data_IF_772603575634
#
_entry.id   IF_772603575634
#
_cell.length_a   1.000
_cell.length_b   1.000
_cell.length_c   1.000
_cell.angle_alpha   90.00
_cell.angle_beta   90.00
_cell.angle_gamma   90.00
#
_symmetry.space_group_name_H-M   'P 1'
#
loop_
_entity.id
_entity.type
_entity.pdbx_description
1 polymer ?
#
# COMPACT_ATOMS: atom_id res chain seq x y z
N UNK A 1 -49.54 -22.35 -1.58
CA UNK A 1 -48.58 -21.36 -1.07
C UNK A 1 -47.31 -21.21 0.14
N UNK A 2 -47.46 -22.41 0.48
CA UNK A 2 -45.80 -22.63 1.50
C UNK A 2 -44.45 -22.65 0.36
N UNK A 3 -44.96 -23.14 -1.10
CA UNK A 3 -43.21 -23.27 -1.51
C UNK A 3 -42.97 -21.98 -2.67
N UNK A 4 -44.07 -21.12 -2.69
CA UNK A 4 -43.57 -19.45 -2.99
C UNK A 4 -42.43 -19.21 -2.24
N UNK A 5 -42.81 -19.24 -0.93
CA UNK A 5 -41.77 -18.28 0.42
C UNK A 5 -40.26 -19.04 0.22
N UNK A 6 -39.94 -19.86 -0.02
CA UNK A 6 -38.73 -20.45 -0.04
C UNK A 6 -37.83 -20.78 -1.71
N UNK A 7 -38.56 -20.35 -2.46
CA UNK A 7 -38.13 -19.18 -3.56
C UNK A 7 -37.64 -18.16 -3.64
N UNK A 8 -37.65 -17.43 -2.73
CA UNK A 8 -37.35 -16.01 -2.51
C UNK A 8 -35.65 -16.01 -1.93
N UNK A 9 -35.87 -16.79 -1.11
CA UNK A 9 -34.45 -16.63 -0.39
C UNK A 9 -32.91 -16.97 -1.12
N UNK A 10 -33.04 -17.39 -1.80
CA UNK A 10 -31.67 -17.77 -2.48
C UNK A 10 -31.37 -16.91 -3.97
N UNK A 11 -31.76 -15.55 -3.73
CA UNK A 11 -31.01 -14.02 -4.45
C UNK A 11 -30.28 -13.60 -3.65
N UNK A 12 -29.80 -13.77 -2.53
CA UNK A 12 -28.42 -12.96 -2.15
C UNK A 12 -27.53 -13.03 -2.53
N UNK A 13 -26.90 -12.64 -3.87
CA UNK A 13 -26.23 -12.45 -4.89
C UNK A 13 -24.77 -12.02 -3.65
N UNK A 14 -24.05 -12.32 -3.09
CA UNK A 14 -23.21 -11.64 -2.46
C UNK A 14 -22.27 -10.90 -3.38
N UNK A 15 -22.64 -9.71 -3.51
CA UNK A 15 -21.63 -8.79 -4.19
C UNK A 15 -20.32 -8.75 -3.42
N UNK A 16 -19.32 -9.54 -4.22
CA UNK A 16 -18.62 -9.85 -3.63
C UNK A 16 -17.67 -7.78 -3.84
N UNK A 17 -17.68 -7.33 -3.26
CA UNK A 17 -16.66 -5.93 -3.46
C UNK A 17 -15.25 -6.76 -3.31
N UNK A 18 -14.53 -6.30 -4.70
CA UNK A 18 -13.46 -6.34 -4.58
C UNK A 18 -12.87 -5.43 -4.09
N UNK A 19 -11.86 -6.00 -3.05
CA UNK A 19 -11.33 -5.06 -1.92
C UNK A 19 -9.66 -4.63 -2.64
N UNK A 20 -9.69 -3.21 -2.24
CA UNK A 20 -8.86 -2.31 -3.18
C UNK A 20 -7.71 -2.17 -1.56
N UNK A 21 -6.71 -2.25 -2.03
CA UNK A 21 -5.69 -2.12 -1.07
C UNK A 21 -4.61 -0.91 -1.20
N UNK A 22 -3.73 -0.36 -0.59
CA UNK A 22 -3.16 1.43 -0.93
C UNK A 22 -2.14 0.78 0.08
N UNK A 23 -0.95 0.91 -0.92
CA UNK A 23 0.09 0.79 0.21
C UNK A 23 1.55 2.00 -0.45
N UNK A 24 2.19 2.63 0.21
CA UNK A 24 3.05 3.44 -0.16
C UNK A 24 4.51 2.92 0.55
N UNK A 25 5.60 2.81 -0.75
CA UNK A 25 6.65 1.92 -0.41
C UNK A 25 7.89 2.65 -0.59
N UNK A 26 8.59 2.90 0.77
CA UNK A 26 9.63 3.84 1.19
C UNK A 26 10.75 3.13 1.42
N UNK A 27 12.11 3.78 1.66
CA UNK A 27 13.36 3.06 1.81
C UNK A 27 14.23 3.97 2.82
N UNK A 28 15.32 3.55 3.35
CA UNK A 28 16.15 4.61 4.11
C UNK A 28 17.05 5.18 3.37
N UNK A 29 17.56 4.60 2.58
CA UNK A 29 18.03 5.58 1.25
C UNK A 29 17.66 6.60 0.90
N UNK A 30 16.24 6.87 0.87
CA UNK A 30 15.70 8.42 1.00
C UNK A 30 16.03 9.48 1.55
N UNK A 31 16.16 10.73 1.10
CA UNK A 31 16.37 11.81 1.95
C UNK A 31 15.62 11.89 3.39
N UNK A 32 16.01 12.14 4.28
CA UNK A 32 15.26 11.84 5.47
C UNK A 32 14.18 13.02 5.67
N UNK A 33 14.16 14.34 5.03
CA UNK A 33 13.08 15.08 5.03
C UNK A 33 11.95 14.79 4.43
N UNK A 34 12.21 13.87 3.12
CA UNK A 34 11.20 13.00 2.29
C UNK A 34 10.64 12.13 2.72
N UNK A 35 11.47 11.41 3.79
CA UNK A 35 11.25 10.17 4.14
C UNK A 35 9.33 10.42 5.52
N UNK A 36 10.10 11.48 6.29
CA UNK A 36 9.22 12.15 7.08
C UNK A 36 8.10 12.74 6.46
N UNK A 37 8.44 13.79 5.91
CA UNK A 37 6.84 13.89 5.03
C UNK A 37 6.25 13.26 4.31
N UNK A 38 6.85 12.11 3.38
CA UNK A 38 6.23 11.36 3.15
C UNK A 38 5.46 10.33 4.30
N UNK A 39 5.83 9.32 5.21
CA UNK A 39 5.46 8.79 6.36
C UNK A 39 4.31 9.49 7.02
N UNK A 40 4.62 10.90 7.53
CA UNK A 40 3.40 12.02 7.59
C UNK A 40 2.07 11.91 7.04
N UNK A 41 1.98 11.75 5.99
CA UNK A 41 1.50 12.17 4.60
C UNK A 41 0.64 10.64 4.72
N UNK A 42 0.76 9.44 4.71
CA UNK A 42 0.37 7.95 4.54
C UNK A 42 0.01 8.00 6.44
N UNK A 43 0.40 8.85 7.93
CA UNK A 43 -0.42 8.62 8.50
C UNK A 43 -1.56 9.27 8.22
N UNK A 44 -1.80 10.77 8.30
CA UNK A 44 -2.66 11.29 7.71
C UNK A 44 -3.75 10.71 6.86
N UNK A 45 -3.22 9.60 5.78
CA UNK A 45 -4.53 9.10 5.01
C UNK A 45 -5.11 8.19 5.53
N UNK A 46 -4.31 7.38 6.59
CA UNK A 46 -4.25 5.57 7.09
C UNK A 46 -4.08 4.95 6.14
N UNK A 47 -2.98 5.04 5.25
CA UNK A 47 -2.24 4.17 4.40
C UNK A 47 -0.92 3.54 4.65
N UNK A 48 -1.10 2.49 5.07
CA UNK A 48 0.68 1.02 5.57
C UNK A 48 1.34 2.35 4.68
N UNK A 49 2.49 2.25 4.96
CA UNK A 49 3.68 2.06 4.33
C UNK A 49 4.73 1.29 4.45
N UNK A 50 5.41 0.51 3.45
CA UNK A 50 6.23 -0.34 3.43
C UNK A 50 7.15 -0.25 2.86
N UNK A 51 8.34 -0.70 3.89
CA UNK A 51 10.04 -0.60 3.64
C UNK A 51 10.97 -1.24 3.00
N UNK A 52 11.64 -1.66 2.43
CA UNK A 52 12.56 -2.55 1.33
C UNK A 52 13.23 -3.33 2.31
N UNK A 53 13.73 -3.32 3.42
CA UNK A 53 14.80 -3.68 4.47
C UNK A 53 15.07 -3.27 5.30
N UNK A 54 16.26 -3.74 5.83
CA UNK A 54 17.04 -3.46 6.77
C UNK A 54 17.92 -2.04 6.73
N UNK A 55 17.98 -1.32 7.57
CA UNK A 55 18.72 -0.31 7.43
C UNK A 55 20.14 -0.71 8.14
N UNK A 56 21.14 -0.58 7.43
CA UNK A 56 22.32 -1.03 7.14
C UNK A 56 23.11 -2.67 7.36
N UNK A 57 21.45 -2.99 6.57
CA UNK A 57 21.23 -4.99 6.95
C UNK A 57 21.65 -5.14 8.64
N UNK A 58 21.12 -4.03 9.61
CA UNK A 58 21.08 -4.94 10.88
C UNK A 58 19.72 -4.22 11.52
N UNK A 59 18.91 -4.95 12.20
CA UNK A 59 17.91 -5.33 12.74
C UNK A 59 17.83 -3.95 14.08
N UNK A 60 19.02 -4.05 14.86
CA UNK A 60 19.19 -3.12 15.91
C UNK A 60 18.96 -1.84 15.76
N UNK A 61 19.62 -1.45 14.29
CA UNK A 61 20.07 -0.28 13.64
C UNK A 61 18.99 0.30 13.45
N UNK A 62 17.72 -0.51 12.21
CA UNK A 62 16.76 0.02 11.68
C UNK A 62 15.62 -0.18 12.89
N UNK A 63 15.42 -1.09 13.78
CA UNK A 63 14.70 -0.42 15.20
C UNK A 63 14.86 0.60 15.88
N UNK A 64 16.26 1.56 16.22
CA UNK A 64 16.63 2.46 16.07
C UNK A 64 16.08 3.89 15.29
N UNK A 65 15.55 3.84 14.18
CA UNK A 65 15.59 4.73 13.07
C UNK A 65 13.99 4.50 13.14
N UNK A 66 13.46 3.78 13.29
CA UNK A 66 11.87 3.30 13.21
C UNK A 66 11.63 3.84 14.75
N UNK A 67 11.78 3.84 15.91
CA UNK A 67 11.75 4.14 16.87
C UNK A 67 11.62 5.64 17.14
N UNK A 68 13.19 6.33 16.51
CA UNK A 68 13.17 7.77 16.18
C UNK A 68 11.91 8.35 15.32
N UNK A 69 11.47 7.91 14.15
CA UNK A 69 10.23 8.20 13.40
C UNK A 69 9.19 7.97 13.91
N UNK A 70 8.95 6.94 15.01
CA UNK A 70 7.64 7.04 15.70
C UNK A 70 7.38 7.82 16.59
N UNK A 71 8.50 8.49 17.55
CA UNK A 71 8.49 9.69 18.02
C UNK A 71 8.22 10.96 17.20
N UNK A 72 8.22 11.05 16.41
CA UNK A 72 8.01 12.55 15.23
C UNK A 72 6.58 12.44 14.92
N UNK A 73 6.27 10.88 14.29
CA UNK A 73 5.16 10.95 13.74
C UNK A 73 3.88 9.62 14.36
N UNK A 74 3.34 10.20 15.15
CA UNK A 74 2.06 9.08 16.16
C UNK A 74 1.54 8.39 15.36
N UNK A 75 1.62 7.24 15.78
CA UNK A 75 0.25 5.98 15.05
C UNK A 75 1.03 5.53 13.53
N UNK A 76 2.45 5.61 13.58
CA UNK A 76 3.31 4.92 12.16
C UNK A 76 3.01 3.83 12.41
N UNK A 77 2.21 3.37 10.49
CA UNK A 77 2.46 2.28 9.96
C UNK A 77 3.49 1.91 9.49
N UNK A 78 4.13 1.54 9.72
CA UNK A 78 5.71 0.94 8.82
C UNK A 78 6.13 -0.71 9.19
N UNK A 79 5.97 -1.26 7.86
CA UNK A 79 6.07 -2.50 7.98
C UNK A 79 7.19 -2.61 7.03
N UNK A 80 8.19 -3.78 7.49
CA UNK A 80 9.24 -4.35 6.61
C UNK A 80 8.99 -5.20 5.80
N UNK A 81 8.78 -5.52 4.21
CA UNK A 81 8.41 -6.05 3.74
C UNK A 81 8.78 -6.34 2.07
N UNK A 82 9.91 -7.00 1.89
CA UNK A 82 10.95 -6.73 1.11
C UNK A 82 10.20 -7.65 -0.60
N UNK A 83 9.06 -8.75 -0.13
CA UNK A 83 8.77 -9.24 -1.31
C UNK A 83 7.25 -8.57 -1.82
N UNK A 84 6.67 -7.45 -0.52
CA UNK A 84 5.72 -6.66 -1.54
C UNK A 84 6.45 -5.85 -2.84
N UNK A 85 7.63 -5.42 -2.39
CA UNK A 85 8.73 -4.70 -3.66
C UNK A 85 8.95 -5.74 -5.09
N UNK A 86 8.92 -6.79 -4.51
CA UNK A 86 9.10 -7.73 -5.98
C UNK A 86 7.77 -8.10 -6.42
N UNK A 87 6.73 -7.89 -5.91
CA UNK A 87 5.27 -8.30 -6.31
C UNK A 87 4.93 -7.22 -7.09
N UNK A 88 5.30 -5.99 -6.96
CA UNK A 88 4.74 -5.11 -7.58
C UNK A 88 5.64 -3.77 -8.31
N UNK A 89 6.80 -4.89 -8.55
CA UNK A 89 8.28 -4.60 -9.28
C UNK A 89 8.15 -3.10 -9.01
N UNK A 90 8.63 -2.78 -7.46
CA UNK A 90 8.93 -1.25 -7.05
C UNK A 90 10.70 -1.63 -7.32
N UNK A 91 10.84 -0.14 -7.87
CA UNK A 91 12.46 -0.11 -8.45
C UNK A 91 12.76 1.15 -7.79
N UNK A 92 12.18 2.26 -7.66
CA UNK A 92 12.13 3.64 -7.11
C UNK A 92 10.88 3.73 -6.04
N UNK A 93 11.50 4.57 -4.92
CA UNK A 93 10.70 5.40 -4.06
C UNK A 93 10.96 7.02 -3.71
N UNK A 94 9.87 7.17 -3.38
CA UNK A 94 8.60 6.68 -3.05
C UNK A 94 7.85 6.27 -4.01
N UNK A 95 6.93 5.80 -3.67
CA UNK A 95 6.10 4.57 -4.61
C UNK A 95 4.85 4.74 -4.17
N UNK A 96 3.60 4.61 -5.06
CA UNK A 96 2.32 4.75 -4.56
C UNK A 96 1.86 3.50 -5.01
N UNK A 97 0.97 2.80 -4.57
CA UNK A 97 0.64 1.87 -5.38
C UNK A 97 -0.94 1.44 -4.63
N UNK A 98 -2.31 1.35 -5.14
CA UNK A 98 -3.05 0.74 -5.69
C UNK A 98 -3.48 -0.53 -6.11
N UNK A 99 -3.66 -1.50 -5.89
CA UNK A 99 -3.62 -2.97 -5.77
C UNK A 99 -5.32 -3.02 -5.63
N UNK A 100 -5.78 -3.99 -6.85
CA UNK A 100 -6.71 -4.80 -6.36
C UNK A 100 -7.02 -6.22 -6.39
N UNK A 101 -8.07 -6.98 -6.82
CA UNK A 101 -7.78 -9.01 -7.01
C UNK A 101 -6.08 -9.11 -7.57
N UNK A 102 -6.33 -8.56 -9.07
CA UNK A 102 -5.11 -9.41 -9.80
C UNK A 102 -4.38 -8.13 -10.61
N UNK A 103 -4.71 -6.80 -10.21
CA UNK A 103 -3.87 -6.07 -10.91
C UNK A 103 -3.70 -4.84 -10.01
N UNK A 104 -2.78 -3.72 -10.52
CA UNK A 104 -2.60 -2.42 -9.78
C UNK A 104 -1.77 -1.20 -10.17
N UNK A 105 -2.07 -0.20 -9.84
CA UNK A 105 -1.64 0.81 -10.35
C UNK A 105 -0.74 1.27 -9.31
N UNK A 106 0.86 2.18 -10.16
CA UNK A 106 1.59 2.86 -9.56
C UNK A 106 2.06 3.59 -9.58
N UNK A 107 2.44 4.83 -8.86
CA UNK A 107 3.02 6.23 -9.12
C UNK A 107 4.42 6.46 -8.22
N UNK A 108 4.62 6.62 -9.26
CA UNK A 108 6.72 6.71 -8.70
C UNK A 108 6.72 8.47 -8.48
N UNK A 109 7.35 9.03 -7.53
CA UNK A 109 8.11 10.13 -7.39
C UNK A 109 7.50 10.60 -6.08
N UNK A 110 7.51 12.39 -6.08
CA UNK A 110 7.52 12.55 -4.84
C UNK A 110 5.80 13.81 -4.86
N UNK A 111 4.87 13.37 -5.99
CA UNK A 111 3.87 13.69 -6.25
C UNK A 111 2.66 13.42 -5.10
N UNK A 112 2.48 14.65 -3.94
CA UNK A 112 1.19 14.77 -3.19
C UNK A 112 0.27 13.18 -3.52
N UNK A 113 0.46 12.55 -1.86
CA UNK A 113 -0.69 11.14 -2.20
C UNK A 113 -1.64 11.02 -2.76
N UNK A 114 -2.70 12.58 -1.93
CA UNK A 114 -3.99 12.64 -2.38
C UNK A 114 -4.08 12.99 -3.57
N UNK A 115 -3.10 13.60 -4.44
CA UNK A 115 -3.10 14.10 -5.97
C UNK A 115 -3.06 12.43 -6.52
N UNK A 116 -2.06 11.84 -6.22
CA UNK A 116 -1.69 10.32 -6.80
C UNK A 116 -2.48 9.64 -6.66
N UNK A 117 -3.32 9.47 -5.72
CA UNK A 117 -4.78 8.82 -5.34
C UNK A 117 -5.71 9.06 -6.36
N UNK A 118 -5.75 10.58 -6.38
CA UNK A 118 -6.88 10.95 -7.45
C UNK A 118 -6.85 11.11 -8.71
N UNK A 119 -5.32 10.83 -9.44
CA UNK A 119 -5.25 10.67 -10.53
C UNK A 119 -5.42 9.12 -11.32
N UNK A 120 -5.34 8.03 -9.80
CA UNK A 120 -5.46 6.54 -9.98
C UNK A 120 -7.09 5.94 -9.97
N UNK A 121 -7.31 6.93 -9.40
CA UNK A 121 -8.98 6.95 -9.74
C UNK A 121 -9.76 7.54 -11.07
N UNK A 122 -8.98 8.81 -11.22
CA UNK A 122 -9.20 9.01 -12.86
C UNK A 122 -8.81 8.26 -14.13
N UNK A 123 -8.01 7.82 -14.26
CA UNK A 123 -7.08 7.04 -15.04
C UNK A 123 -6.60 6.27 -14.90
N UNK A 124 -6.84 5.52 -13.93
CA UNK A 124 -6.17 3.85 -13.36
C UNK A 124 -7.09 3.07 -13.64
N UNK A 125 -6.56 2.15 -14.79
CA UNK A 125 -7.25 1.21 -15.59
C UNK A 125 -6.25 -0.53 -15.13
N UNK A 126 -5.74 -0.44 -13.94
CA UNK A 126 -4.56 -1.37 -13.70
C UNK A 126 -4.09 -1.55 -14.58
N UNK A 127 -2.73 -1.00 -14.66
CA UNK A 127 -2.09 -1.31 -15.50
C UNK A 127 -1.10 -2.28 -15.25
N UNK A 128 -1.05 -3.17 -14.55
CA UNK A 128 -0.06 -3.89 -14.36
C UNK A 128 -0.81 -5.06 -13.50
N UNK A 129 -0.31 -6.07 -14.44
CA UNK A 129 -0.99 -7.48 -13.31
C UNK A 129 0.03 -7.90 -12.33
N UNK A 130 -0.79 -8.15 -11.30
CA UNK A 130 0.32 -9.30 -10.27
C UNK A 130 1.08 -10.60 -10.96
N UNK A 131 2.04 -10.29 -10.91
CA UNK A 131 3.31 -11.69 -11.20
C UNK A 131 2.24 -12.70 -9.97
N UNK A 132 2.09 -13.11 -10.91
CA UNK A 132 1.65 -15.17 -10.48
C UNK A 132 2.62 -15.55 -10.03
N UNK A 133 3.43 -16.01 -8.88
CA UNK A 133 4.73 -16.82 -8.51
C UNK A 133 5.16 -16.09 -7.15
N UNK A 134 5.31 -15.45 -6.94
CA UNK A 134 5.96 -15.49 -5.67
C UNK A 134 5.06 -15.91 -4.13
N UNK A 135 5.05 -17.27 -4.04
CA UNK A 135 4.60 -18.00 -3.22
C UNK A 135 5.37 -17.92 -1.98
#
# INVERSE_FOLDING_TARGET
MRIYVMLICLCMSFMSMAAVNTYVFVSFSMPETLMIETLQECERLHIPSILNGLYQNSMPETAKKIMLLSNQIPNLSLQIDPTAFERFNIHQVPALVVARDDCFDVIYGTLPLAEGLDRIKRKGECQYTVKDGVK
#
